data_IF_530535439584
#
_entry.id   IF_530535439584
#
_cell.length_a   1.000
_cell.length_b   1.000
_cell.length_c   1.000
_cell.angle_alpha   90.00
_cell.angle_beta   90.00
_cell.angle_gamma   90.00
#
_symmetry.space_group_name_H-M   'P 1'
#
loop_
_entity.id
_entity.type
_entity.pdbx_description
1 polymer ?
#
# COMPACT_ATOMS: atom_id res chain seq x y z
N UNK A 1 -2.98 17.78 -4.80
CA UNK A 1 -3.97 17.82 -5.52
C UNK A 1 -5.15 17.19 -4.48
N UNK A 2 -6.23 17.89 -4.19
CA UNK A 2 -7.25 17.54 -3.12
C UNK A 2 -8.28 15.97 -3.54
N UNK A 3 -8.06 15.27 -3.02
CA UNK A 3 -9.27 14.30 -3.21
C UNK A 3 -9.23 13.01 -3.44
N UNK A 4 -8.07 12.94 -3.92
CA UNK A 4 -7.69 11.49 -4.11
C UNK A 4 -7.92 10.46 -3.61
N UNK A 5 -8.84 9.99 -2.57
CA UNK A 5 -8.72 8.56 -1.40
C UNK A 5 -7.94 7.81 -2.00
N UNK A 6 -8.48 7.10 -3.42
CA UNK A 6 -8.11 5.28 -3.83
C UNK A 6 -6.74 6.09 -4.86
N UNK A 7 -5.95 5.21 -4.56
CA UNK A 7 -4.47 4.93 -5.78
C UNK A 7 -4.50 3.82 -6.36
N UNK A 8 -3.84 3.95 -7.44
CA UNK A 8 -4.16 2.35 -8.14
C UNK A 8 -2.42 1.44 -7.50
N UNK A 9 -1.96 0.56 -7.89
CA UNK A 9 -1.09 -0.28 -7.61
C UNK A 9 0.46 0.31 -8.06
N UNK A 10 0.53 0.80 -9.25
CA UNK A 10 1.31 1.77 -9.88
C UNK A 10 1.39 3.14 -8.68
N UNK A 11 0.79 3.55 -8.16
CA UNK A 11 1.36 4.66 -7.32
C UNK A 11 1.26 4.44 -6.29
N UNK A 12 0.79 3.15 -5.71
CA UNK A 12 1.20 2.37 -4.34
C UNK A 12 2.85 2.40 -4.27
N UNK A 13 2.88 2.02 -5.24
CA UNK A 13 4.66 1.83 -5.98
C UNK A 13 5.85 3.29 -5.53
N UNK A 14 5.10 4.14 -6.15
CA UNK A 14 6.19 5.49 -5.95
C UNK A 14 5.44 6.08 -4.59
N UNK A 15 4.59 5.56 -3.99
CA UNK A 15 4.38 6.37 -2.94
C UNK A 15 5.07 5.53 -2.07
N UNK A 16 4.76 4.24 -1.45
CA UNK A 16 5.64 3.08 -0.66
C UNK A 16 7.15 2.89 -0.97
N UNK A 17 7.38 2.91 -1.88
CA UNK A 17 8.38 2.19 -2.67
C UNK A 17 8.30 0.58 -2.65
N UNK A 18 6.85 0.61 -2.27
CA UNK A 18 6.85 -1.65 -2.49
C UNK A 18 6.79 -1.46 -4.15
N UNK A 19 7.52 -2.94 -4.15
CA UNK A 19 7.68 -3.36 -5.39
C UNK A 19 6.47 -3.76 -5.89
N UNK A 20 5.43 -3.80 -7.18
CA UNK A 20 4.68 -4.09 -7.86
C UNK A 20 4.19 -6.00 -7.80
N UNK A 21 5.21 -6.61 -7.85
CA UNK A 21 5.49 -8.19 -7.55
C UNK A 21 4.98 -8.33 -5.82
N UNK A 22 5.69 -7.53 -5.31
CA UNK A 22 5.80 -7.96 -3.66
C UNK A 22 4.08 -7.66 -3.51
N UNK A 23 3.05 -6.37 -3.64
CA UNK A 23 2.06 -6.02 -3.47
C UNK A 23 1.28 -7.70 -4.30
N UNK A 24 1.47 -7.91 -5.16
CA UNK A 24 0.53 -8.68 -5.73
C UNK A 24 0.74 -10.10 -5.06
N UNK A 25 2.08 -10.19 -4.53
CA UNK A 25 2.34 -11.65 -3.52
C UNK A 25 1.48 -11.29 -2.04
N UNK A 26 1.50 -10.11 -1.90
CA UNK A 26 0.34 -9.90 -0.37
C UNK A 26 -1.09 -10.28 -1.08
N UNK A 27 -1.19 -9.54 -2.00
CA UNK A 27 -3.07 -9.68 -2.48
C UNK A 27 -2.74 -11.48 -2.39
N UNK A 28 -2.01 -12.15 -2.99
CA UNK A 28 -2.28 -13.31 -3.14
C UNK A 28 -2.15 -14.62 -1.64
N UNK A 29 -1.27 -13.97 -0.93
CA UNK A 29 -1.50 -14.53 0.30
C UNK A 29 -2.17 -13.96 1.30
N UNK A 30 -2.98 -12.61 0.88
CA UNK A 30 -4.17 -12.07 1.62
C UNK A 30 -3.40 -11.42 2.98
N UNK A 31 -2.20 -11.16 2.35
CA UNK A 31 -1.63 -10.26 3.99
C UNK A 31 -0.96 -8.79 3.25
N UNK A 32 -0.51 -7.90 4.36
CA UNK A 32 -0.27 -6.66 3.68
C UNK A 32 -1.67 -5.24 3.53
N UNK A 33 -1.16 -4.89 2.81
CA UNK A 33 -2.46 -3.39 2.38
C UNK A 33 -4.09 -3.87 2.18
N UNK A 34 -4.93 -3.49 3.01
CA UNK A 34 -6.11 -3.49 2.17
C UNK A 34 -6.50 -3.16 0.93
N UNK A 35 -7.12 -4.02 -0.12
CA UNK A 35 -7.26 -3.62 -1.08
C UNK A 35 -8.54 -3.56 -1.74
N UNK A 36 -8.85 -3.24 -2.77
CA UNK A 36 -10.44 -2.78 -3.29
C UNK A 36 -10.32 -3.19 -4.84
N UNK A 37 -10.83 -4.33 -5.18
CA UNK A 37 -11.02 -4.93 -6.21
C UNK A 37 -12.33 -4.29 -6.77
N UNK A 38 -11.75 -3.49 -8.18
CA UNK A 38 -13.07 -3.68 -8.76
C UNK A 38 -12.71 -4.30 -10.46
N UNK A 39 -13.72 -4.97 -11.02
CA UNK A 39 -13.21 -5.90 -12.13
C UNK A 39 -11.80 -6.38 -12.04
N UNK A 40 -11.19 -5.48 -12.84
CA UNK A 40 -9.66 -5.93 -13.57
C UNK A 40 -8.83 -4.76 -12.97
N UNK A 41 -9.61 -4.26 -12.15
CA UNK A 41 -8.85 -2.79 -11.52
C UNK A 41 -8.42 -3.13 -9.97
N UNK A 42 -7.28 -2.99 -9.87
CA UNK A 42 -7.43 -3.03 -8.13
C UNK A 42 -6.94 -1.27 -7.40
N UNK A 43 -7.34 -1.38 -6.50
CA UNK A 43 -7.66 0.11 -5.91
C UNK A 43 -6.88 -0.03 -4.05
N UNK A 44 -6.05 1.39 -3.83
CA UNK A 44 -5.49 0.71 -2.06
C UNK A 44 -6.17 2.47 -1.60
N UNK A 45 -6.40 2.55 -0.69
CA UNK A 45 -6.92 3.21 -0.02
C UNK A 45 -5.25 4.09 0.39
N UNK A 46 -5.03 5.66 0.73
CA UNK A 46 -3.84 5.93 0.55
C UNK A 46 -3.66 6.27 1.67
N UNK A 47 -4.38 5.98 2.96
CA UNK A 47 -4.76 6.42 4.57
C UNK A 47 -4.44 4.61 4.74
N UNK A 48 -4.62 3.68 4.16
CA UNK A 48 -4.15 2.69 4.86
C UNK A 48 -3.44 2.10 3.90
N UNK A 49 -2.40 2.66 3.14
CA UNK A 49 -1.11 2.72 3.15
C UNK A 49 -0.28 3.13 3.67
N UNK A 50 -0.29 4.12 4.14
CA UNK A 50 -0.01 5.30 5.19
C UNK A 50 0.38 4.61 6.23
N UNK A 51 -1.10 4.14 7.22
CA UNK A 51 -1.20 3.42 8.32
C UNK A 51 -0.30 1.83 8.20
N UNK A 52 -0.27 0.97 6.87
CA UNK A 52 0.69 0.19 7.13
C UNK A 52 1.90 0.21 6.98
N UNK A 53 2.77 1.45 6.25
CA UNK A 53 3.73 1.93 6.29
C UNK A 53 4.52 2.47 8.25
N UNK A 54 3.36 3.19 8.58
CA UNK A 54 3.76 3.69 9.91
C UNK A 54 3.49 2.70 10.74
N UNK A 55 2.88 1.49 10.83
CA UNK A 55 2.98 0.41 11.55
C UNK A 55 4.11 -0.61 11.29
N UNK A 56 4.79 -0.66 9.99
CA UNK A 56 6.08 -1.56 9.69
C UNK A 56 7.33 -0.22 10.02
N UNK A 57 7.06 0.97 10.29
CA UNK A 57 8.39 1.64 10.98
C UNK A 57 9.07 1.13 12.09
N UNK A 58 10.05 0.77 11.72
CA UNK A 58 11.12 0.18 12.89
C UNK A 58 11.96 1.43 13.77
N UNK A 59 11.03 1.52 14.59
CA UNK A 59 11.74 2.69 15.93
C UNK A 59 12.93 2.33 16.09
N UNK A 60 13.95 2.56 15.47
CA UNK A 60 15.38 2.68 16.01
C UNK A 60 15.18 3.63 17.10
N UNK A 61 16.31 2.85 18.30
CA UNK A 61 16.67 3.38 19.45
C UNK A 61 18.12 4.46 18.85
N UNK A 62 18.53 5.97 18.74
CA UNK A 62 19.50 6.12 18.92
C UNK A 62 20.10 5.95 20.07
N UNK A 63 21.65 5.31 20.09
CA UNK A 63 22.41 4.84 21.18
C UNK A 63 23.81 5.70 20.93
#
# INVERSE_FOLDING_TARGET
MPGKIYIREEEVVEVSSIPLKTLRQDRYLKKGIPYIKKNRSVYYNINDVLEFMESNKVKTERH
#
